data_IF_076488064494
#
_entry.id   IF_076488064494
#
_cell.length_a   1.000
_cell.length_b   1.000
_cell.length_c   1.000
_cell.angle_alpha   90.00
_cell.angle_beta   90.00
_cell.angle_gamma   90.00
#
_symmetry.space_group_name_H-M   'P 1'
#
loop_
_entity.id
_entity.type
_entity.pdbx_description
1 polymer ?
#
# COMPACT_ATOMS: atom_id res chain seq x y z
N UNK A 1 -1.62 -0.13 -62.41
CA UNK A 1 -1.18 -0.82 -61.07
C UNK A 1 -1.64 -0.21 -59.93
N UNK A 2 -2.83 -0.63 -59.21
CA UNK A 2 -2.64 0.27 -57.80
C UNK A 2 -1.77 -0.11 -56.96
N UNK A 3 -1.05 0.56 -56.11
CA UNK A 3 -0.18 0.48 -55.38
C UNK A 3 -0.98 0.75 -54.13
N UNK A 4 -1.06 -0.25 -53.42
CA UNK A 4 -2.30 -0.38 -51.93
C UNK A 4 -0.98 0.06 -50.69
N UNK A 5 -0.30 0.76 -50.66
CA UNK A 5 -0.46 0.64 -49.47
C UNK A 5 -1.11 1.09 -48.35
N UNK A 6 -0.56 -0.07 -47.37
CA UNK A 6 -1.02 -0.47 -46.16
C UNK A 6 -0.22 0.32 -45.40
N UNK A 7 -0.83 1.26 -44.78
CA UNK A 7 -0.50 2.07 -43.41
C UNK A 7 -0.67 1.32 -42.92
N UNK A 8 0.14 0.20 -41.53
CA UNK A 8 -0.20 -0.45 -40.50
C UNK A 8 0.06 0.33 -40.09
N UNK A 9 -1.43 0.53 -38.71
CA UNK A 9 -1.53 1.20 -37.55
C UNK A 9 -0.59 1.06 -36.78
N UNK A 10 0.19 2.45 -36.26
CA UNK A 10 1.19 2.64 -35.35
C UNK A 10 0.32 2.18 -34.38
N UNK A 11 0.07 1.26 -34.03
CA UNK A 11 -0.13 0.89 -32.63
C UNK A 11 0.97 1.45 -30.97
N UNK A 12 -0.04 2.77 -31.13
CA UNK A 12 0.73 3.55 -30.11
C UNK A 12 0.40 2.73 -28.47
N UNK A 13 1.21 1.63 -28.60
CA UNK A 13 1.21 0.94 -26.78
C UNK A 13 1.53 2.16 -26.47
N UNK A 14 0.70 3.00 -25.39
CA UNK A 14 0.92 4.00 -24.44
C UNK A 14 1.33 3.10 -23.75
N UNK A 15 2.70 3.31 -23.80
CA UNK A 15 3.51 3.08 -22.89
C UNK A 15 3.19 3.21 -21.28
N UNK A 16 2.79 1.89 -20.09
CA UNK A 16 2.94 2.32 -18.94
C UNK A 16 3.98 2.90 -18.77
N UNK A 17 3.58 4.37 -18.24
CA UNK A 17 4.09 5.31 -17.33
C UNK A 17 4.26 5.15 -16.00
N UNK A 18 5.30 5.55 -15.29
CA UNK A 18 5.61 4.91 -13.63
C UNK A 18 4.49 5.42 -13.11
N UNK A 19 3.45 6.04 -13.51
CA UNK A 19 2.32 5.78 -12.63
C UNK A 19 1.51 4.54 -12.56
N UNK A 20 1.83 3.44 -13.31
CA UNK A 20 2.07 1.71 -12.98
C UNK A 20 2.17 1.48 -11.50
N UNK A 21 3.24 2.47 -10.95
CA UNK A 21 3.50 1.88 -9.74
C UNK A 21 3.33 2.88 -8.74
N UNK A 22 2.25 3.77 -9.09
CA UNK A 22 1.32 4.24 -8.14
C UNK A 22 0.18 3.66 -8.41
N UNK A 23 -0.26 3.21 -6.22
CA UNK A 23 -1.37 2.65 -6.05
C UNK A 23 -2.56 4.23 -5.68
N UNK A 24 -3.91 3.89 -5.93
CA UNK A 24 -5.05 4.44 -5.45
C UNK A 24 -4.88 4.93 -4.13
N UNK A 25 -3.83 4.42 -3.13
CA UNK A 25 -3.57 5.08 -2.15
C UNK A 25 -2.77 6.49 -1.90
N UNK A 26 -2.05 6.52 -2.99
CA UNK A 26 -1.17 7.32 -3.57
C UNK A 26 0.77 7.13 -3.39
N UNK A 27 0.53 5.96 -2.98
CA UNK A 27 1.72 5.71 -2.73
C UNK A 27 2.48 4.53 -4.03
N UNK A 28 4.27 4.72 -4.24
CA UNK A 28 4.47 4.48 -5.06
C UNK A 28 5.19 3.01 -4.63
N UNK A 29 5.12 2.25 -5.07
CA UNK A 29 5.92 0.83 -4.84
C UNK A 29 7.67 1.09 -5.14
N UNK A 30 8.51 1.05 -4.17
CA UNK A 30 9.70 1.36 -3.97
C UNK A 30 10.59 -0.03 -3.61
N UNK A 31 12.06 0.32 -3.32
CA UNK A 31 12.28 -1.33 -2.62
C UNK A 31 11.85 -1.60 -1.39
N UNK A 32 11.62 -2.80 -1.56
CA UNK A 32 11.19 -3.66 -0.44
C UNK A 32 12.13 -3.82 0.91
N UNK A 33 11.74 -3.60 1.88
CA UNK A 33 12.85 -4.36 3.04
C UNK A 33 13.10 -5.92 3.14
N UNK A 34 11.90 -6.36 2.97
CA UNK A 34 11.65 -7.95 2.62
C UNK A 34 10.88 -8.21 1.42
N UNK A 35 11.23 -9.90 1.22
CA UNK A 35 9.95 -9.94 0.28
C UNK A 35 9.24 -11.57 0.88
N UNK A 36 7.99 -11.58 1.44
CA UNK A 36 7.09 -12.57 2.20
C UNK A 36 6.20 -13.24 0.69
N UNK A 37 6.03 -14.47 0.55
CA UNK A 37 4.96 -14.99 -0.28
C UNK A 37 3.46 -15.75 0.94
N UNK A 38 3.88 -15.76 2.16
CA UNK A 38 2.91 -16.24 2.79
C UNK A 38 3.26 -15.86 4.21
N UNK A 39 2.21 -14.78 5.01
CA UNK A 39 2.19 -14.04 6.25
C UNK A 39 0.52 -14.50 7.10
N UNK A 40 0.26 -14.82 8.00
CA UNK A 40 -0.75 -14.85 9.05
C UNK A 40 -1.14 -13.15 9.12
N UNK A 41 -2.14 -12.78 8.64
CA UNK A 41 -2.36 -11.22 8.97
C UNK A 41 -3.18 -11.62 10.35
N UNK A 42 -3.08 -11.07 11.53
CA UNK A 42 -4.58 -10.38 12.32
C UNK A 42 -4.87 -8.92 11.80
N UNK A 43 -6.47 -8.74 11.84
CA UNK A 43 -6.64 -7.65 11.55
C UNK A 43 -7.62 -7.12 12.83
N UNK A 44 -6.78 -5.65 13.08
CA UNK A 44 -7.47 -4.60 14.32
C UNK A 44 -8.18 -3.71 13.40
N UNK A 45 -9.90 -3.49 14.05
CA UNK A 45 -11.02 -2.69 13.36
C UNK A 45 -11.07 -1.66 14.30
N UNK A 46 -11.01 -0.12 14.18
CA UNK A 46 -11.46 0.80 15.13
C UNK A 46 -12.81 1.71 14.30
N UNK A 47 -13.42 2.11 15.54
CA UNK A 47 -15.06 2.91 14.44
C UNK A 47 -14.59 4.46 15.04
N UNK A 48 -13.12 4.60 15.79
CA UNK A 48 -12.79 5.88 15.67
C UNK A 48 -11.73 6.12 15.07
N UNK A 49 -11.45 7.39 14.23
CA UNK A 49 -10.02 7.90 14.07
C UNK A 49 -8.96 8.59 15.25
N UNK A 50 -9.69 8.41 16.20
CA UNK A 50 -8.91 8.88 16.84
C UNK A 50 -8.33 7.83 17.97
N UNK A 51 -8.97 6.77 18.03
CA UNK A 51 -8.68 5.93 19.06
C UNK A 51 -7.20 4.88 17.91
N UNK A 52 -7.77 4.64 16.65
CA UNK A 52 -6.68 4.34 15.73
C UNK A 52 -5.50 4.97 15.91
N UNK A 53 -5.78 6.38 15.70
CA UNK A 53 -3.96 7.38 16.12
C UNK A 53 -3.39 7.05 17.46
N UNK A 54 -4.43 6.92 18.35
CA UNK A 54 -3.85 6.79 19.59
C UNK A 54 -3.02 5.72 19.23
N UNK A 55 -3.44 4.48 19.16
CA UNK A 55 -3.04 3.05 19.06
C UNK A 55 -1.71 3.26 18.40
N UNK A 56 -1.73 4.31 16.86
CA UNK A 56 -0.44 4.39 16.66
C UNK A 56 0.55 5.24 17.11
N UNK A 57 0.54 6.05 17.67
CA UNK A 57 1.45 6.93 18.90
C UNK A 57 2.12 5.63 19.57
N UNK A 58 1.56 4.64 20.41
CA UNK A 58 1.83 3.80 21.09
C UNK A 58 3.21 3.26 20.03
N UNK A 59 2.94 2.57 18.96
CA UNK A 59 4.34 1.99 18.17
C UNK A 59 5.32 2.90 17.64
N UNK A 60 4.83 4.66 17.87
CA UNK A 60 5.63 5.46 16.85
C UNK A 60 5.08 5.88 15.48
N UNK A 61 3.77 5.23 15.06
CA UNK A 61 3.32 5.89 13.98
C UNK A 61 2.70 7.23 14.62
N UNK A 62 3.72 8.51 14.27
CA UNK A 62 3.30 9.78 14.88
C UNK A 62 2.82 10.80 13.93
N UNK A 63 2.02 10.51 12.56
CA UNK A 63 1.47 11.12 11.61
C UNK A 63 0.41 11.36 12.01
N UNK A 64 0.27 13.35 12.19
CA UNK A 64 -1.35 13.40 12.74
C UNK A 64 -2.45 12.81 11.68
N UNK A 65 -2.25 12.49 10.36
CA UNK A 65 -2.97 12.36 9.27
C UNK A 65 -3.13 10.66 8.90
N UNK A 66 -2.81 9.69 10.21
CA UNK A 66 -2.80 8.46 10.17
C UNK A 66 -3.64 7.90 9.97
N UNK A 67 -3.93 7.28 9.26
CA UNK A 67 -5.61 6.23 8.41
C UNK A 67 -5.95 4.79 8.59
N UNK A 68 -4.12 4.34 8.99
CA UNK A 68 -3.92 2.83 8.98
C UNK A 68 -2.40 2.80 9.44
N UNK A 69 -2.16 1.49 10.07
CA UNK A 69 -1.19 1.25 10.18
C UNK A 69 -0.76 -0.60 10.17
N UNK A 70 0.42 -0.84 10.07
CA UNK A 70 0.71 -1.80 10.11
C UNK A 70 1.71 -2.76 11.42
N UNK A 71 2.17 -3.40 12.19
CA UNK A 71 2.67 -3.99 13.59
C UNK A 71 3.25 -4.98 13.03
N UNK A 72 4.99 -5.37 12.01
CA UNK A 72 5.66 -5.96 11.82
C UNK A 72 6.52 -6.61 12.88
N UNK A 73 6.23 -7.88 13.01
CA UNK A 73 7.84 -8.36 13.85
C UNK A 73 8.94 -8.02 13.35
N UNK A 74 9.84 -7.95 14.57
CA UNK A 74 11.39 -7.59 14.13
C UNK A 74 11.99 -8.73 13.72
N UNK A 75 11.79 -10.20 14.30
CA UNK A 75 11.72 -11.51 13.74
C UNK A 75 11.71 -11.66 12.15
N UNK A 76 13.01 -11.82 11.62
CA UNK A 76 12.40 -12.10 9.74
C UNK A 76 12.07 -13.00 9.77
N UNK A 77 11.98 -14.37 10.51
CA UNK A 77 11.42 -15.68 10.64
C UNK A 77 10.08 -16.05 11.28
N UNK A 78 9.49 -14.54 11.95
CA UNK A 78 8.01 -14.34 11.87
C UNK A 78 7.18 -14.08 11.01
N UNK A 79 6.51 -14.93 10.59
CA UNK A 79 5.45 -14.53 9.54
C UNK A 79 3.98 -14.28 10.12
N UNK A 80 3.92 -13.51 10.72
CA UNK A 80 2.94 -13.29 11.55
C UNK A 80 2.76 -11.54 11.44
N UNK A 81 1.58 -10.77 11.32
CA UNK A 81 1.57 -9.16 11.08
C UNK A 81 0.00 -8.97 11.40
N UNK A 82 0.08 -8.08 11.76
CA UNK A 82 -1.37 -7.44 12.26
C UNK A 82 -1.46 -5.68 11.71
N UNK A 83 -2.46 -5.55 11.15
CA UNK A 83 -3.15 -4.40 10.45
C UNK A 83 -3.62 -3.51 11.34
N UNK A 84 -4.11 -2.41 11.65
CA UNK A 84 -4.95 -1.62 12.33
C UNK A 84 -5.57 -0.26 11.29
N UNK A 85 -6.83 -0.66 11.17
CA UNK A 85 -7.67 -0.09 9.89
C UNK A 85 -8.91 -0.05 10.65
N UNK A 86 -9.63 1.29 9.98
CA UNK A 86 -10.98 1.75 10.45
C UNK A 86 -12.25 1.04 9.97
N UNK A 87 -13.06 -0.04 10.99
CA UNK A 87 -14.12 -0.59 10.38
C UNK A 87 -14.78 -0.11 9.27
N UNK A 88 -14.69 -1.31 8.12
CA UNK A 88 -15.88 -0.80 7.34
C UNK A 88 -16.94 -0.36 7.40
N UNK A 89 -17.46 -0.75 8.63
CA UNK A 89 -18.97 -0.04 8.89
C UNK A 89 -19.37 1.24 9.06
N UNK A 90 -17.88 1.70 9.41
CA UNK A 90 -17.54 3.72 9.37
C UNK A 90 -16.86 4.04 8.72
N UNK A 91 -15.89 3.31 8.20
CA UNK A 91 -15.09 3.64 6.97
C UNK A 91 -14.83 2.98 5.94
N UNK A 92 -15.23 2.73 4.91
CA UNK A 92 -15.17 1.39 3.75
C UNK A 92 -13.98 2.50 3.10
N UNK A 93 -12.81 2.04 3.78
CA UNK A 93 -11.12 2.35 2.69
C UNK A 93 -10.47 1.23 2.48
N UNK A 94 -10.94 0.51 1.46
CA UNK A 94 -10.44 -0.60 0.90
C UNK A 94 -8.92 -0.51 0.67
N UNK A 95 -8.67 0.74 0.15
CA UNK A 95 -6.92 0.93 -0.59
C UNK A 95 -5.94 1.15 0.93
N UNK A 96 -6.61 1.41 2.48
CA UNK A 96 -5.80 1.03 3.53
C UNK A 96 -5.34 -0.13 3.56
N UNK A 97 -6.50 -0.70 3.46
CA UNK A 97 -6.11 -2.25 3.87
C UNK A 97 -5.10 -3.09 3.10
N UNK A 98 -5.38 -2.88 1.37
CA UNK A 98 -4.09 -3.16 0.86
C UNK A 98 -2.85 -2.73 0.92
N UNK A 99 -2.92 -1.45 1.49
CA UNK A 99 -1.77 -0.91 1.57
C UNK A 99 -0.83 -1.39 2.95
N UNK A 100 -1.54 -1.70 4.31
CA UNK A 100 -1.06 -2.31 5.10
C UNK A 100 -0.81 -3.86 4.85
N UNK A 101 -1.38 -4.39 4.10
CA UNK A 101 -1.37 -5.63 3.74
C UNK A 101 0.49 -5.67 2.85
N UNK A 102 0.55 -5.03 2.03
CA UNK A 102 1.61 -4.99 1.62
C UNK A 102 2.76 -4.48 2.34
N UNK A 103 2.85 -3.68 3.53
CA UNK A 103 3.78 -4.50 4.73
C UNK A 103 3.98 -5.25 5.08
N UNK A 104 3.16 -6.05 5.33
CA UNK A 104 3.08 -7.71 5.90
C UNK A 104 3.94 -8.33 5.11
N UNK A 105 3.83 -7.89 3.96
CA UNK A 105 4.52 -9.12 2.56
C UNK A 105 5.62 -8.32 2.15
N UNK A 106 6.15 -7.33 2.74
CA UNK A 106 7.15 -6.40 2.05
C UNK A 106 7.75 -5.56 2.68
N UNK A 107 7.69 -5.22 4.04
CA UNK A 107 8.36 -4.74 5.04
C UNK A 107 7.85 -2.84 4.68
N UNK A 108 8.84 -2.06 5.22
CA UNK A 108 8.83 -0.58 4.25
C UNK A 108 9.37 -0.67 3.00
N UNK A 109 7.97 -0.55 2.18
CA UNK A 109 8.56 -0.79 0.67
C UNK A 109 8.09 0.07 0.00
N UNK A 110 7.93 1.52 0.69
CA UNK A 110 7.80 2.96 0.09
C UNK A 110 8.22 3.98 1.04
N UNK A 111 8.34 5.46 0.69
CA UNK A 111 9.09 6.50 1.25
C UNK A 111 8.32 7.45 2.44
N UNK A 112 8.71 7.83 3.37
CA UNK A 112 8.12 8.33 4.63
C UNK A 112 6.86 9.88 3.44
N UNK A 113 5.94 10.05 4.05
CA UNK A 113 4.20 11.09 3.90
C UNK A 113 5.33 12.19 3.36
N UNK A 114 6.79 12.62 3.45
CA UNK A 114 6.73 13.93 3.03
C UNK A 114 7.21 13.76 1.80
N UNK A 115 7.06 12.58 1.29
CA UNK A 115 7.43 12.32 -0.29
C UNK A 115 6.28 12.33 -1.14
N UNK A 116 5.01 12.68 -0.65
CA UNK A 116 3.96 12.92 -1.32
C UNK A 116 3.92 14.57 -2.11
N UNK A 117 4.69 14.93 -2.06
CA UNK A 117 4.33 15.99 -2.91
C UNK A 117 4.22 16.23 -4.20
#
# INVERSE_FOLDING_TARGET
>A
MKKLIFAAPLLLLASCNDSSRTGVDGYSFGEPTFEKNQVTIKIVTYDSIEDLRTEGRKVGATDPNLAAFAKIPVDPNDNSCTIHVMSPKVSYEPEWYGHEFMHCFYGQWHTSNADRQ
#
